data_IF_925619023576
#
_entry.id   IF_925619023576
#
_cell.length_a   1.000
_cell.length_b   1.000
_cell.length_c   1.000
_cell.angle_alpha   90.00
_cell.angle_beta   90.00
_cell.angle_gamma   90.00
#
_symmetry.space_group_name_H-M   'P 1'
#
loop_
_entity.id
_entity.type
_entity.pdbx_description
1 polymer ?
#
# COMPACT_ATOMS: atom_id res chain seq x y z
N UNK A 1 -7.67 -27.53 -9.64
CA UNK A 1 -7.36 -26.67 -9.93
C UNK A 1 -5.58 -26.72 -9.87
N UNK A 2 -5.11 -25.98 -10.86
CA UNK A 2 -3.26 -25.93 -10.84
C UNK A 2 -2.77 -25.55 -10.07
N UNK A 3 -2.05 -26.22 -9.79
CA UNK A 3 -1.08 -25.82 -8.31
C UNK A 3 -0.27 -24.25 -8.67
N UNK A 4 0.37 -23.96 -10.21
CA UNK A 4 0.45 -22.20 -9.89
C UNK A 4 -0.64 -21.20 -9.64
N UNK A 5 -2.26 -21.83 -10.03
CA UNK A 5 -3.15 -21.17 -9.91
C UNK A 5 -3.95 -21.18 -8.61
N UNK A 6 -3.24 -22.24 -7.52
CA UNK A 6 -3.66 -22.52 -6.67
C UNK A 6 -2.98 -21.23 -4.99
N UNK A 7 -1.25 -21.69 -5.92
CA UNK A 7 -0.20 -20.15 -5.41
C UNK A 7 -0.91 -19.10 -5.63
N UNK A 8 -1.25 -18.56 -6.97
CA UNK A 8 -1.03 -17.30 -7.26
C UNK A 8 -2.62 -17.32 -6.18
N UNK A 9 -3.76 -17.85 -6.52
CA UNK A 9 -4.99 -17.54 -5.40
C UNK A 9 -4.45 -17.14 -4.07
N UNK A 10 -3.98 -18.28 -3.48
CA UNK A 10 -3.81 -17.68 -1.99
C UNK A 10 -2.67 -16.55 -1.97
N UNK A 11 -1.75 -16.25 -2.84
CA UNK A 11 -0.99 -14.69 -3.01
C UNK A 11 -1.69 -13.46 -3.06
N UNK A 12 -2.85 -13.90 -3.35
CA UNK A 12 -3.94 -12.52 -3.63
C UNK A 12 -4.65 -12.77 -2.58
N UNK A 13 -5.32 -13.88 -1.53
CA UNK A 13 -6.29 -13.86 -0.44
C UNK A 13 -6.42 -12.59 0.28
N UNK A 14 -7.75 -12.21 0.82
CA UNK A 14 -7.91 -11.48 1.70
C UNK A 14 -7.35 -11.48 2.77
N UNK A 15 -6.53 -12.09 3.43
CA UNK A 15 -5.98 -12.64 4.56
C UNK A 15 -4.65 -12.08 4.55
N UNK A 16 -4.20 -12.05 3.44
CA UNK A 16 -2.73 -11.88 3.13
C UNK A 16 -2.77 -10.61 2.69
N UNK A 17 -3.61 -9.96 2.19
CA UNK A 17 -3.82 -8.25 1.81
C UNK A 17 -4.09 -7.58 2.76
N UNK A 18 -4.85 -8.27 3.65
CA UNK A 18 -5.57 -7.54 5.24
C UNK A 18 -3.94 -7.23 6.04
N UNK A 19 -2.80 -8.29 5.96
CA UNK A 19 -1.30 -8.13 6.35
C UNK A 19 -0.68 -7.13 6.10
N UNK A 20 -0.85 -7.02 4.28
CA UNK A 20 -0.71 -5.68 3.43
C UNK A 20 -0.85 -4.41 4.03
N UNK A 21 -2.24 -4.55 4.47
CA UNK A 21 -2.81 -3.13 5.06
C UNK A 21 -2.39 -2.98 6.30
N UNK A 22 -2.36 -4.01 7.44
CA UNK A 22 -1.58 -3.77 8.55
C UNK A 22 -0.34 -2.98 8.65
N UNK A 23 0.39 -3.72 7.89
CA UNK A 23 1.83 -3.19 7.66
C UNK A 23 1.74 -1.96 7.01
N UNK A 24 1.01 -1.82 6.21
CA UNK A 24 1.00 -0.33 5.14
C UNK A 24 0.20 0.84 6.95
N UNK A 25 -0.55 0.89 7.37
CA UNK A 25 -0.86 1.41 8.66
C UNK A 25 0.11 1.86 9.39
N UNK A 26 1.03 0.74 9.71
CA UNK A 26 1.94 0.68 11.10
C UNK A 26 3.08 2.56 10.17
N UNK A 27 3.45 1.88 8.88
CA UNK A 27 4.30 2.99 8.28
C UNK A 27 3.96 4.13 8.43
N UNK A 28 2.21 4.14 8.34
CA UNK A 28 2.18 6.29 8.74
C UNK A 28 1.94 5.97 10.10
N UNK A 29 1.52 5.75 10.80
CA UNK A 29 1.94 5.52 12.36
C UNK A 29 2.66 6.12 12.76
N UNK A 30 4.20 5.60 11.87
CA UNK A 30 5.62 5.54 12.84
C UNK A 30 5.75 6.48 12.00
N UNK A 31 5.02 7.31 11.14
CA UNK A 31 6.04 8.45 10.36
C UNK A 31 5.15 9.74 11.28
N UNK A 32 3.74 9.54 11.85
CA UNK A 32 3.49 10.42 12.53
C UNK A 32 2.72 11.60 11.73
N UNK A 33 2.66 11.54 10.32
CA UNK A 33 2.29 13.09 9.67
C UNK A 33 0.76 13.11 9.44
N UNK A 34 0.53 11.76 8.63
CA UNK A 34 -1.30 12.13 8.74
C UNK A 34 -1.63 10.03 8.53
N UNK A 35 -2.86 10.02 8.92
CA UNK A 35 -3.45 8.63 8.84
C UNK A 35 -3.15 7.92 7.58
N UNK A 36 -3.03 6.41 6.90
CA UNK A 36 -3.72 5.74 6.07
C UNK A 36 -4.96 6.33 6.05
N UNK A 37 -5.45 6.54 4.70
CA UNK A 37 -6.46 6.45 3.97
C UNK A 37 -6.82 5.29 2.97
N UNK A 38 -8.32 4.82 3.25
CA UNK A 38 -8.36 3.82 2.16
C UNK A 38 -8.27 4.03 1.18
N UNK A 39 -8.52 5.53 0.47
CA UNK A 39 -7.45 5.12 -0.81
C UNK A 39 -6.07 5.09 -1.45
N UNK A 40 -5.80 4.96 -0.25
CA UNK A 40 -3.73 4.98 -0.91
C UNK A 40 -3.44 3.50 -0.43
N UNK A 41 -4.07 2.80 -0.55
CA UNK A 41 -4.46 1.46 -0.67
C UNK A 41 -4.35 1.14 -1.77
N UNK A 42 -4.68 2.12 -2.95
CA UNK A 42 -4.89 1.33 -4.36
C UNK A 42 -3.28 1.64 -4.25
N UNK A 43 -3.32 2.48 -4.47
CA UNK A 43 -1.23 2.77 -4.85
C UNK A 43 -0.62 1.76 -3.97
N UNK A 44 -0.42 1.92 -2.61
CA UNK A 44 0.37 1.16 -2.25
C UNK A 44 0.07 -0.08 -2.29
N UNK A 45 -0.49 -0.89 -2.30
CA UNK A 45 -0.39 -2.53 -2.77
C UNK A 45 -0.28 -3.05 -4.22
N UNK A 46 -0.74 -2.13 -4.78
CA UNK A 46 0.51 -2.17 -6.30
C UNK A 46 1.46 -2.23 -6.85
N UNK A 47 1.85 -0.83 -5.78
CA UNK A 47 3.06 -0.70 -5.46
C UNK A 47 4.26 -1.62 -5.11
N UNK A 48 3.52 -2.15 -4.08
CA UNK A 48 4.29 -3.61 -3.01
C UNK A 48 4.98 -4.68 -4.06
N UNK A 49 3.88 -4.86 -5.42
CA UNK A 49 3.77 -5.57 -6.19
C UNK A 49 4.72 -5.50 -7.25
N UNK A 50 5.73 -4.62 -7.53
CA UNK A 50 5.94 -3.74 -8.61
C UNK A 50 7.83 -4.13 -8.38
N UNK A 51 8.42 -5.27 -8.70
CA UNK A 51 9.95 -5.67 -8.31
C UNK A 51 10.57 -4.57 -8.57
N UNK A 52 11.19 -3.41 -9.07
CA UNK A 52 12.06 -2.52 -8.39
C UNK A 52 11.53 -1.48 -7.60
N UNK A 53 10.34 -1.19 -6.90
CA UNK A 53 9.81 -0.34 -5.74
C UNK A 53 10.47 -1.54 -4.54
N UNK A 54 10.42 -2.80 -4.66
CA UNK A 54 10.71 -4.04 -3.64
C UNK A 54 12.19 -3.84 -3.68
N UNK A 55 13.10 -4.15 -4.51
CA UNK A 55 14.80 -3.89 -4.92
C UNK A 55 14.93 -2.13 -4.02
N UNK A 56 14.20 -1.17 -3.99
CA UNK A 56 14.52 0.31 -3.66
C UNK A 56 14.18 0.28 -1.97
N UNK A 57 13.36 -0.13 -1.53
CA UNK A 57 12.80 -0.32 -0.51
C UNK A 57 12.83 -1.33 0.42
N UNK A 58 13.34 -2.33 0.15
CA UNK A 58 14.04 -3.50 0.72
C UNK A 58 15.36 -2.72 1.81
N UNK A 59 16.19 -1.51 0.77
CA UNK A 59 17.55 -1.25 1.36
C UNK A 59 17.19 0.19 1.70
N UNK A 60 15.89 0.86 2.14
CA UNK A 60 15.91 2.12 2.88
C UNK A 60 15.97 1.66 4.58
N UNK A 61 16.79 2.61 4.96
CA UNK A 61 16.90 2.69 6.47
C UNK A 61 16.16 4.24 6.55
N UNK A 62 15.63 4.52 7.05
CA UNK A 62 14.61 6.03 7.72
C UNK A 62 15.17 7.28 7.41
N UNK A 63 16.66 7.19 8.06
CA UNK A 63 17.41 8.02 7.42
C UNK A 63 17.37 8.88 6.41
N UNK A 64 17.16 8.09 5.07
CA UNK A 64 17.36 8.65 3.47
C UNK A 64 16.00 8.98 2.98
N UNK A 65 15.09 9.50 3.78
CA UNK A 65 14.04 10.10 3.15
C UNK A 65 14.29 11.13 1.91
N UNK A 66 14.80 12.28 2.46
CA UNK A 66 15.23 13.14 1.43
C UNK A 66 15.91 12.90 0.24
N UNK A 67 17.16 11.85 -0.64
CA UNK A 67 17.17 10.96 -1.18
C UNK A 67 15.95 10.36 -1.98
N UNK A 68 14.83 9.56 -1.45
CA UNK A 68 13.83 8.88 -2.32
C UNK A 68 13.00 9.78 -2.69
N UNK A 69 12.39 10.95 -1.88
CA UNK A 69 11.56 11.67 -2.64
C UNK A 69 12.56 12.83 -3.78
N UNK A 70 13.32 13.31 -3.74
CA UNK A 70 14.09 13.68 -4.57
C UNK A 70 14.35 12.55 -5.99
N UNK A 71 14.55 11.24 -5.67
CA UNK A 71 15.08 10.15 -6.76
C UNK A 71 13.18 9.97 -7.70
N UNK A 72 12.28 10.16 -6.83
CA UNK A 72 10.78 9.78 -7.12
C UNK A 72 10.40 11.60 -8.15
N UNK A 73 10.44 12.59 -7.67
CA UNK A 73 10.24 13.40 -7.98
C UNK A 73 11.43 13.56 -9.65
N UNK A 74 12.68 13.18 -9.41
CA UNK A 74 13.55 13.25 -10.86
C UNK A 74 13.26 12.33 -11.66
N UNK A 75 12.50 11.53 -11.17
CA UNK A 75 12.35 10.22 -12.24
C UNK A 75 11.24 9.68 -11.96
N UNK A 76 9.93 10.14 -13.14
CA UNK A 76 8.78 10.19 -13.13
C UNK A 76 8.12 8.77 -13.90
N UNK A 77 9.09 9.32 -15.29
CA UNK A 77 8.74 7.88 -15.76
C UNK A 77 9.60 6.81 -15.12
N UNK A 78 9.65 6.50 -14.29
CA UNK A 78 10.07 5.00 -13.46
C UNK A 78 8.72 4.50 -13.49
N UNK A 79 7.37 5.21 -13.00
CA UNK A 79 6.28 4.68 -12.32
C UNK A 79 5.64 5.52 -13.57
N UNK A 80 5.56 5.94 -14.90
CA UNK A 80 4.76 6.04 -15.83
C UNK A 80 4.44 4.28 -16.67
N UNK A 81 5.18 3.51 -16.49
CA UNK A 81 5.09 2.04 -17.19
C UNK A 81 4.14 1.65 -15.67
N UNK A 82 3.80 1.93 -14.94
CA UNK A 82 2.62 1.27 -14.52
C UNK A 82 1.48 0.72 -15.45
N UNK A 83 1.66 0.08 -16.37
CA UNK A 83 0.56 -0.95 -17.15
C UNK A 83 0.05 -2.05 -15.65
N UNK A 84 0.06 -1.78 -15.08
CA UNK A 84 -0.05 -2.61 -14.07
C UNK A 84 -1.77 -2.45 -13.74
N UNK A 85 -2.75 -3.60 -14.18
CA UNK A 85 -3.85 -3.96 -14.27
C UNK A 85 -4.92 -3.37 -12.55
N UNK A 86 -4.53 -2.07 -12.69
CA UNK A 86 -5.45 -1.35 -11.65
C UNK A 86 -6.64 -2.31 -10.93
N UNK A 87 -7.85 -2.57 -12.16
CA UNK A 87 -8.47 -2.60 -12.36
C UNK A 87 -8.64 -3.98 -11.29
N UNK A 88 -8.03 -4.82 -11.37
CA UNK A 88 -8.30 -6.02 -10.77
C UNK A 88 -8.04 -6.64 -9.51
N UNK A 89 -6.67 -5.32 -9.04
CA UNK A 89 -5.93 -5.33 -7.82
C UNK A 89 -7.20 -4.77 -7.02
N UNK A 90 -7.59 -3.98 -7.30
CA UNK A 90 -9.16 -3.41 -6.38
C UNK A 90 -10.36 -3.75 -6.04
N UNK A 91 -10.48 -5.07 -6.79
CA UNK A 91 -11.56 -5.98 -5.85
C UNK A 91 -11.05 -6.52 -5.30
N UNK A 92 -9.88 -6.99 -5.37
CA UNK A 92 -8.78 -7.67 -4.14
C UNK A 92 -8.52 -7.01 -2.90
N UNK A 93 -7.94 -5.75 -3.26
CA UNK A 93 -8.06 -4.99 -2.06
C UNK A 93 -9.04 -4.20 -1.55
N UNK A 94 -10.52 -3.99 -2.32
CA UNK A 94 -11.63 -4.27 -1.44
C UNK A 94 -11.97 -5.14 -0.45
N UNK A 95 -11.91 -6.80 -1.13
CA UNK A 95 -12.02 -7.66 -0.15
C UNK A 95 -11.07 -7.85 1.43
N UNK A 96 -9.88 -7.39 0.73
CA UNK A 96 -8.92 -7.38 2.25
C UNK A 96 -9.21 -6.35 3.24
N UNK A 97 -9.58 -5.17 2.67
CA UNK A 97 -10.23 -4.37 3.73
C UNK A 97 -11.42 -4.47 4.59
N UNK A 98 -12.50 -5.44 3.69
CA UNK A 98 -13.42 -5.81 4.22
C UNK A 98 -13.20 -6.88 5.04
N UNK A 99 -12.29 -8.23 5.00
CA UNK A 99 -11.82 -9.01 5.62
C UNK A 99 -11.46 -8.64 6.97
N UNK A 100 -10.19 -7.18 6.71
CA UNK A 100 -10.07 -6.67 7.96
C UNK A 100 -10.77 -6.49 9.13
N UNK A 101 -11.62 -5.55 8.44
CA UNK A 101 -13.00 -4.68 8.96
C UNK A 101 -13.64 -6.08 9.76
N UNK A 102 -14.33 -7.45 9.17
CA UNK A 102 -15.38 -8.32 9.88
C UNK A 102 -14.05 -8.62 10.73
N UNK A 103 -12.87 -8.89 10.67
CA UNK A 103 -12.38 -9.19 11.65
C UNK A 103 -11.43 -8.78 12.69
N UNK A 104 -12.36 -7.18 13.16
CA UNK A 104 -11.79 -6.27 13.99
C UNK A 104 -10.24 -6.10 13.69
N UNK A 105 -9.70 -6.57 12.97
CA UNK A 105 -8.14 -5.94 12.47
C UNK A 105 -7.81 -4.72 12.55
N UNK A 106 -8.60 -3.91 11.42
CA UNK A 106 -8.51 -2.55 11.30
C UNK A 106 -10.40 -1.81 11.52
N UNK A 107 -10.07 -0.27 11.78
CA UNK A 107 -11.15 0.17 12.08
C UNK A 107 -11.26 1.47 10.72
N UNK A 108 -11.98 1.61 10.36
CA UNK A 108 -12.36 2.65 9.33
C UNK A 108 -13.79 3.73 9.85
N UNK A 109 -12.87 5.18 9.83
CA UNK A 109 -13.87 6.35 9.96
C UNK A 109 -14.69 6.79 9.25
N UNK A 110 -15.49 7.90 9.49
CA UNK A 110 -16.43 8.42 8.21
C UNK A 110 -15.53 9.08 7.32
N UNK A 111 -14.28 9.55 7.59
CA UNK A 111 -13.37 10.45 6.47
C UNK A 111 -12.30 9.25 5.35
N UNK A 112 -13.19 7.70 5.86
CA UNK A 112 -12.53 6.51 5.19
C UNK A 112 -10.54 6.21 5.89
N UNK A 113 -10.37 6.86 6.96
CA UNK A 113 -9.44 7.03 7.28
C UNK A 113 -8.92 5.61 8.09
N UNK A 114 -7.67 4.83 7.79
CA UNK A 114 -7.76 3.59 8.76
C UNK A 114 -7.19 3.84 10.02
N UNK A 115 -7.23 2.80 10.95
CA UNK A 115 -6.66 2.74 12.03
C UNK A 115 -6.62 1.16 12.49
N UNK A 116 -5.24 0.31 13.22
CA UNK A 116 -5.15 -0.71 13.69
C UNK A 116 -5.76 -0.87 15.09
N UNK A 117 -6.85 -2.06 15.32
CA UNK A 117 -6.94 -2.31 16.36
C UNK A 117 -6.51 -3.46 17.20
N UNK A 118 -5.44 -3.09 17.71
CA UNK A 118 -4.39 -3.19 18.91
C UNK A 118 -2.98 -3.81 18.35
N UNK A 119 -2.17 -4.32 18.98
CA UNK A 119 -0.81 -4.47 18.65
C UNK A 119 0.07 -5.35 17.64
N UNK A 120 -0.05 -5.22 16.37
CA UNK A 120 0.67 -5.92 15.84
C UNK A 120 1.78 -5.82 15.04
N UNK A 121 3.14 -6.98 14.98
CA UNK A 121 4.67 -7.07 14.40
C UNK A 121 4.32 -6.15 13.27
N UNK A 122 5.10 -5.48 12.93
CA UNK A 122 5.71 -5.66 11.74
C UNK A 122 6.37 -6.71 10.69
N UNK A 123 5.93 -7.62 9.65
CA UNK A 123 6.98 -8.52 9.43
C UNK A 123 7.12 -8.02 8.04
N UNK A 124 6.22 -7.32 7.06
CA UNK A 124 6.51 -7.31 5.34
C UNK A 124 7.24 -5.14 5.73
N UNK A 125 8.07 -5.24 6.13
CA UNK A 125 8.85 -4.43 6.14
C UNK A 125 9.28 -3.67 5.33
N UNK A 126 9.03 -3.95 3.96
CA UNK A 126 9.05 -3.27 2.45
C UNK A 126 7.74 -2.60 2.33
N UNK A 127 6.64 -3.25 2.67
CA UNK A 127 5.25 -2.55 2.18
C UNK A 127 5.37 -1.26 3.92
N UNK A 128 5.76 -1.54 5.02
CA UNK A 128 5.65 -0.60 5.80
C UNK A 128 6.44 0.45 5.69
N UNK A 129 7.73 0.30 5.19
CA UNK A 129 8.61 1.23 4.63
C UNK A 129 7.84 2.32 3.13
N UNK A 130 7.22 1.84 2.48
CA UNK A 130 6.52 1.91 1.34
C UNK A 130 5.34 3.14 2.21
N UNK A 131 4.51 2.85 3.38
CA UNK A 131 3.76 3.86 3.77
C UNK A 131 4.29 4.48 4.18
N UNK A 132 5.06 4.55 5.19
CA UNK A 132 5.68 5.26 6.16
C UNK A 132 6.51 6.62 5.19
N UNK A 133 6.80 6.26 3.62
CA UNK A 133 7.07 7.45 2.76
C UNK A 133 6.25 7.82 2.40
N UNK A 134 5.41 7.58 1.83
CA UNK A 134 3.97 7.85 1.09
C UNK A 134 2.92 8.75 2.25
N UNK A 135 2.83 8.47 3.31
CA UNK A 135 2.65 9.55 4.55
C UNK A 135 3.05 10.79 4.35
N UNK A 136 3.85 10.92 3.69
CA UNK A 136 5.03 12.82 3.50
C UNK A 136 3.84 13.57 2.69
N UNK A 137 3.62 12.73 1.72
CA UNK A 137 1.95 12.93 0.65
C UNK A 137 0.57 13.44 0.87
N UNK A 138 -0.57 13.90 0.52
CA UNK A 138 -1.48 14.11 0.46
C UNK A 138 -2.38 13.23 -0.43
N UNK A 139 -3.27 12.02 -0.31
CA UNK A 139 -3.66 11.27 -0.98
C UNK A 139 -3.90 11.42 -2.21
N UNK A 140 -4.76 13.17 -2.46
CA UNK A 140 -5.06 13.75 -4.06
C UNK A 140 -3.49 13.38 -4.70
N UNK A 141 -2.35 14.01 -3.83
CA UNK A 141 -1.03 14.10 -4.79
C UNK A 141 -0.49 12.53 -4.91
N UNK A 142 -0.82 11.22 -4.37
CA UNK A 142 -0.33 10.37 -5.09
C UNK A 142 -1.03 9.73 -6.19
N UNK A 143 -2.52 10.00 -5.95
CA UNK A 143 -3.15 9.75 -6.98
C UNK A 143 -3.11 10.66 -8.48
N UNK A 144 -3.16 11.63 -8.25
CA UNK A 144 -2.49 12.95 -10.01
C UNK A 144 -1.00 12.39 -10.19
N UNK A 145 -0.25 11.64 -8.63
CA UNK A 145 1.21 11.63 -9.54
C UNK A 145 1.53 10.15 -10.29
N UNK A 146 0.38 9.18 -9.91
CA UNK A 146 0.25 7.56 -10.49
C UNK A 146 -1.02 7.62 -11.11
N UNK A 147 -1.40 8.92 -11.61
CA UNK A 147 -2.45 8.90 -12.66
C UNK A 147 -3.62 7.88 -12.76
N UNK A 148 -3.89 7.70 -11.18
CA UNK A 148 -4.84 6.77 -11.40
C UNK A 148 -6.33 7.19 -11.22
N UNK A 149 -7.02 6.89 -12.18
CA UNK A 149 -8.39 7.38 -12.12
C UNK A 149 -9.32 7.20 -11.41
N UNK A 150 -9.57 7.53 -10.28
CA UNK A 150 -10.66 7.47 -8.76
C UNK A 150 -11.85 7.47 -9.25
N UNK A 151 -12.55 7.29 -10.20
CA UNK A 151 -14.11 7.17 -10.71
C UNK A 151 -14.13 5.64 -10.81
N UNK A 152 -13.00 4.91 -10.68
CA UNK A 152 -12.65 3.51 -11.07
C UNK A 152 -12.97 2.55 -9.73
N UNK A 153 -12.07 3.23 -8.24
CA UNK A 153 -12.61 2.70 -7.00
C UNK A 153 -13.72 3.14 -6.27
#
# INVERSE_FOLDING_TARGET
MNLAKAIYYNSISPENISKLIINATKGFDDAKIRKLNFFDLFIIIPFYSYPPAQKQFKKIVFNKINSFQRDVERNPNTFSKFNFRYEKSFQYIKLGVLYAIENDLIFMDENMDITINGKFRSDIKIIYNIGKVFSTKTTASLYNFFEVDVNVI
#
